data_IF_930571902895
#
_entry.id   IF_930571902895
#
_cell.length_a   1.000
_cell.length_b   1.000
_cell.length_c   1.000
_cell.angle_alpha   90.00
_cell.angle_beta   90.00
_cell.angle_gamma   90.00
#
_symmetry.space_group_name_H-M   'P 1'
#
loop_
_entity.id
_entity.type
_entity.pdbx_description
1 polymer ?
#
# COMPACT_ATOMS: atom_id res chain seq x y z
N UNK A 1 -8.38 19.35 -16.06
CA UNK A 1 -7.52 18.11 -15.38
C UNK A 1 -8.07 17.08 -15.09
N UNK A 2 -7.99 16.09 -15.60
CA UNK A 2 -8.57 14.38 -14.71
C UNK A 2 -7.69 14.73 -13.50
N UNK A 3 -8.68 13.90 -12.72
CA UNK A 3 -8.42 13.99 -11.05
C UNK A 3 -7.65 12.41 -10.99
N UNK A 4 -6.36 12.67 -10.71
CA UNK A 4 -5.54 10.87 -10.48
C UNK A 4 -6.17 10.30 -9.45
N UNK A 5 -7.04 8.88 -10.24
CA UNK A 5 -7.68 8.26 -9.18
C UNK A 5 -7.09 6.84 -9.84
N UNK A 6 -7.18 6.45 -8.30
CA UNK A 6 -6.35 5.03 -7.86
C UNK A 6 -7.76 3.99 -7.44
N UNK A 7 -8.05 3.21 -7.95
CA UNK A 7 -8.55 1.48 -7.21
C UNK A 7 -7.99 0.90 -6.78
N UNK A 8 -8.00 -0.22 -5.48
CA UNK A 8 -7.23 -1.24 -5.34
C UNK A 8 -7.51 -1.83 -4.38
N UNK A 9 -7.33 -3.30 -4.65
CA UNK A 9 -7.15 -4.29 -3.28
C UNK A 9 -6.21 -3.93 -2.13
N UNK A 10 -6.46 -3.67 -1.35
CA UNK A 10 -4.99 -3.49 0.00
C UNK A 10 -5.28 -4.83 0.81
N UNK A 11 -4.17 -4.62 2.08
CA UNK A 11 -4.90 -5.32 3.29
C UNK A 11 -5.77 -6.30 3.75
N UNK A 12 -6.00 -7.21 3.99
CA UNK A 12 -7.71 -8.00 4.11
C UNK A 12 -8.78 -8.04 3.13
N UNK A 13 -7.63 -8.01 1.76
CA UNK A 13 -9.01 -7.10 0.79
C UNK A 13 -9.52 -6.14 0.75
N UNK A 14 -9.38 -5.12 1.68
CA UNK A 14 -9.80 -4.24 1.68
C UNK A 14 -9.88 -3.48 0.14
N UNK A 15 -10.96 -2.61 -0.18
CA UNK A 15 -10.65 -1.38 -1.10
C UNK A 15 -10.41 -0.43 -0.78
N UNK A 16 -9.64 0.04 -1.53
CA UNK A 16 -8.85 1.26 -1.17
C UNK A 16 -9.03 2.55 -2.37
N UNK A 17 -9.50 3.54 -2.08
CA UNK A 17 -9.49 4.82 -3.41
C UNK A 17 -8.95 5.68 -2.82
N UNK A 18 -7.46 5.80 -3.34
CA UNK A 18 -6.53 6.97 -3.79
C UNK A 18 -6.82 8.25 -4.92
N UNK A 19 -6.95 9.30 -4.14
CA UNK A 19 -7.31 10.45 -5.03
C UNK A 19 -5.94 11.55 -5.46
N UNK A 20 -5.30 11.41 -6.02
CA UNK A 20 -4.38 12.92 -5.91
C UNK A 20 -3.20 12.75 -4.77
N UNK A 21 -3.17 11.48 -4.81
CA UNK A 21 -1.93 11.10 -3.52
C UNK A 21 -2.71 11.02 -2.35
N UNK A 22 -4.46 11.41 -1.64
CA UNK A 22 -4.82 11.08 -0.52
C UNK A 22 -5.62 9.75 -0.60
N UNK A 23 -5.62 9.32 0.48
CA UNK A 23 -6.59 8.14 1.19
C UNK A 23 -7.64 8.64 1.32
N UNK A 24 -8.87 8.62 0.26
CA UNK A 24 -10.16 9.17 0.22
C UNK A 24 -11.53 8.37 0.49
N UNK A 25 -10.99 6.70 0.63
CA UNK A 25 -11.91 5.72 0.59
C UNK A 25 -11.24 4.52 1.37
N UNK A 26 -11.51 3.91 2.25
CA UNK A 26 -11.01 2.64 2.68
C UNK A 26 -12.63 2.14 3.53
N UNK A 27 -12.62 0.59 2.53
CA UNK A 27 -13.75 -0.38 2.92
C UNK A 27 -13.68 -1.24 3.44
N UNK A 28 -14.53 -2.16 4.45
CA UNK A 28 -14.29 -3.01 5.21
C UNK A 28 -13.21 -4.19 4.92
N UNK A 29 -12.22 -4.06 5.28
CA UNK A 29 -11.85 -5.69 5.74
C UNK A 29 -12.57 -6.40 5.94
N UNK A 30 -12.41 -7.61 4.17
CA UNK A 30 -13.08 -9.26 4.05
C UNK A 30 -12.36 -10.41 4.76
N UNK A 31 -11.10 -9.86 5.50
CA UNK A 31 -9.96 -10.71 5.91
C UNK A 31 -9.64 -9.88 6.83
N UNK A 32 -9.73 -10.72 8.45
CA UNK A 32 -9.10 -10.07 9.55
C UNK A 32 -7.74 -10.44 9.79
N UNK A 33 -7.36 -11.52 9.37
CA UNK A 33 -6.20 -11.97 9.55
C UNK A 33 -5.02 -12.20 8.65
N UNK A 34 -4.12 -12.06 8.54
CA UNK A 34 -3.11 -12.66 7.62
C UNK A 34 -1.81 -12.83 8.47
N UNK A 35 -1.39 -14.54 8.27
CA UNK A 35 0.33 -15.26 8.70
C UNK A 35 1.30 -14.55 8.55
N UNK A 36 1.33 -13.60 7.67
CA UNK A 36 2.40 -12.49 7.03
C UNK A 36 2.32 -11.69 8.06
N UNK A 37 1.49 -10.70 7.79
CA UNK A 37 1.26 -9.60 8.86
C UNK A 37 1.27 -9.85 10.17
N UNK A 38 1.16 -10.36 10.58
CA UNK A 38 0.97 -10.98 11.83
C UNK A 38 2.78 -11.12 12.38
N UNK A 39 3.71 -12.22 11.76
CA UNK A 39 4.75 -12.42 11.89
C UNK A 39 5.90 -11.49 11.37
N UNK A 40 5.40 -10.52 10.64
CA UNK A 40 6.22 -9.35 10.29
C UNK A 40 6.13 -8.21 10.54
N UNK A 41 4.97 -7.64 10.76
CA UNK A 41 4.44 -6.70 11.69
C UNK A 41 3.60 -6.50 12.87
N UNK A 42 3.31 -7.53 13.45
CA UNK A 42 2.52 -8.22 14.36
C UNK A 42 1.01 -7.46 14.76
N UNK A 43 0.88 -7.26 13.62
CA UNK A 43 -0.71 -6.77 13.56
C UNK A 43 -1.72 -8.24 13.46
N UNK A 44 -2.58 -8.41 14.58
CA UNK A 44 -3.55 -9.39 14.87
C UNK A 44 -4.48 -9.48 14.47
N UNK A 45 -5.20 -8.15 14.06
CA UNK A 45 -6.17 -8.22 13.22
C UNK A 45 -6.14 -6.84 12.35
N UNK A 46 -6.39 -7.35 10.88
CA UNK A 46 -6.58 -6.08 10.55
C UNK A 46 -8.08 -4.97 10.02
N UNK A 47 -7.31 -3.76 10.67
CA UNK A 47 -8.84 -2.85 10.89
C UNK A 47 -9.38 -2.14 9.51
N UNK A 48 -9.68 -1.44 9.22
CA UNK A 48 -9.69 -0.01 8.41
C UNK A 48 -9.00 1.01 8.54
N UNK A 49 -8.12 1.49 9.77
CA UNK A 49 -7.39 2.05 10.58
C UNK A 49 -5.86 1.72 10.18
N UNK A 50 -5.55 0.08 9.83
CA UNK A 50 -4.47 -0.32 9.89
C UNK A 50 -4.37 0.14 8.37
N UNK A 51 -5.37 -0.62 7.61
CA UNK A 51 -5.14 -0.74 6.10
C UNK A 51 -5.28 0.96 5.79
N UNK A 52 -5.54 2.11 6.56
CA UNK A 52 -5.49 3.18 5.87
C UNK A 52 -4.18 3.87 6.21
N UNK A 53 -3.90 3.56 7.80
CA UNK A 53 -1.91 3.84 7.96
C UNK A 53 -1.31 2.74 7.05
N UNK A 54 -1.63 1.62 6.99
CA UNK A 54 -0.60 1.23 6.04
C UNK A 54 -0.51 1.77 4.31
N UNK A 55 -1.50 2.08 4.44
CA UNK A 55 -1.64 2.78 2.40
C UNK A 55 -0.69 4.10 2.40
N UNK A 56 -1.46 4.59 3.32
CA UNK A 56 -0.63 6.77 3.91
C UNK A 56 1.16 6.17 3.91
N UNK A 57 1.15 5.24 5.24
CA UNK A 57 3.03 5.00 5.06
C UNK A 57 3.28 4.82 3.58
N UNK A 58 2.52 4.09 3.03
CA UNK A 58 3.39 3.42 1.33
C UNK A 58 3.26 4.79 0.24
N UNK A 59 2.17 5.65 0.51
CA UNK A 59 2.33 6.67 0.06
C UNK A 59 3.33 7.82 0.04
N UNK A 60 3.61 8.03 1.65
CA UNK A 60 4.57 8.49 1.97
C UNK A 60 6.05 8.14 1.87
N UNK A 61 6.24 6.82 2.49
CA UNK A 61 7.63 6.79 1.86
C UNK A 61 8.48 6.50 0.61
N UNK A 62 7.42 5.67 -0.31
CA UNK A 62 7.34 5.17 -1.33
C UNK A 62 7.50 5.95 -2.30
N UNK A 63 6.19 6.86 -2.37
CA UNK A 63 5.24 8.09 -3.66
C UNK A 63 4.24 6.79 -4.49
N UNK A 64 4.03 5.89 -3.43
CA UNK A 64 2.77 5.17 -3.85
C UNK A 64 1.72 5.96 -4.76
N UNK A 65 1.64 5.24 -5.76
CA UNK A 65 0.14 6.03 -6.08
C UNK A 65 0.23 7.80 -6.67
N UNK A 66 1.27 8.40 -6.74
CA UNK A 66 1.88 9.47 -7.24
C UNK A 66 3.20 9.60 -8.12
N UNK A 67 3.11 10.88 -8.48
CA UNK A 67 4.53 11.62 -9.26
C UNK A 67 5.47 11.29 -8.95
N UNK A 68 5.86 10.99 -7.43
CA UNK A 68 7.07 11.62 -6.64
C UNK A 68 7.78 9.90 -6.42
N UNK A 69 6.75 8.73 -7.27
CA UNK A 69 7.14 7.19 -6.64
C UNK A 69 9.14 7.22 -6.52
N UNK A 70 9.01 7.05 -5.26
CA UNK A 70 11.13 6.11 -5.74
C UNK A 70 10.83 4.99 -6.19
N UNK A 71 11.80 4.92 -7.17
CA UNK A 71 12.10 3.77 -7.96
C UNK A 71 13.67 3.49 -7.47
N UNK A 72 14.22 3.94 -6.97
CA UNK A 72 15.46 3.29 -6.19
C UNK A 72 15.95 3.65 -4.68
N UNK A 73 15.34 2.20 -3.94
CA UNK A 73 15.33 2.31 -2.31
C UNK A 73 16.91 2.11 -2.19
N UNK A 74 17.44 1.99 -0.67
CA UNK A 74 18.30 1.46 -0.16
C UNK A 74 18.47 0.23 -0.27
N UNK A 75 19.69 -0.51 -0.57
CA UNK A 75 19.46 -1.83 -1.07
C UNK A 75 18.64 -2.71 0.11
N UNK A 76 17.50 -3.27 -0.41
CA UNK A 76 16.95 -4.05 0.48
C UNK A 76 16.32 -5.37 -0.38
N UNK A 77 17.12 -5.48 -1.25
CA UNK A 77 16.68 -7.14 -2.22
C UNK A 77 17.59 -7.35 -3.23
N UNK A 78 18.15 -8.29 -3.02
CA UNK A 78 19.27 -8.76 -3.90
C UNK A 78 19.14 -9.52 -5.52
N UNK A 79 17.71 -10.04 -5.23
CA UNK A 79 16.92 -10.93 -6.51
C UNK A 79 15.70 -10.21 -7.27
N UNK A 80 15.68 -10.30 -8.53
CA UNK A 80 14.47 -9.93 -9.03
C UNK A 80 14.40 -8.57 -9.49
N UNK A 81 14.98 -7.49 -8.71
CA UNK A 81 14.62 -6.15 -9.61
C UNK A 81 15.42 -5.62 -10.73
N UNK A 82 16.49 -6.49 -11.75
CA UNK A 82 16.70 -6.50 -13.12
C UNK A 82 15.56 -6.26 -14.10
N UNK A 83 14.45 -7.05 -13.73
CA UNK A 83 13.46 -7.65 -14.34
C UNK A 83 12.45 -6.60 -14.48
N UNK A 84 12.17 -5.89 -13.33
CA UNK A 84 11.09 -4.73 -13.44
C UNK A 84 12.00 -2.81 -13.81
N UNK A 85 12.82 -2.92 -13.98
CA UNK A 85 13.69 -2.18 -14.26
C UNK A 85 13.78 -1.43 -15.98
N UNK A 86 13.65 -1.96 -16.61
CA UNK A 86 13.48 -1.95 -17.85
C UNK A 86 12.36 -0.37 -18.73
#
# INVERSE_FOLDING_TARGET
MTKDRHVMEAMGKTRVVIEDGKVVEVGEPQLDYCPLFFKHRGIEKITRDIVRNNIEFRINDFGMCTPDRKMRMRDFLSFGVSELMG
#
